data_IF_665441437707
#
_entry.id   IF_665441437707
#
_cell.length_a   1.000
_cell.length_b   1.000
_cell.length_c   1.000
_cell.angle_alpha   90.00
_cell.angle_beta   90.00
_cell.angle_gamma   90.00
#
_symmetry.space_group_name_H-M   'P 1'
#
loop_
_entity.id
_entity.type
_entity.pdbx_description
1 polymer ?
#
# COMPACT_ATOMS: atom_id res chain seq x y z
N UNK A 1 -24.63 0.15 9.75
CA UNK A 1 -25.43 -0.27 8.47
C UNK A 1 -25.56 -1.84 9.52
N UNK A 2 -26.54 -2.17 9.96
CA UNK A 2 -27.05 -3.68 10.77
C UNK A 2 -25.96 -4.73 10.86
N UNK A 3 -25.30 -4.86 9.83
CA UNK A 3 -24.20 -5.71 9.25
C UNK A 3 -22.83 -5.73 9.84
N UNK A 4 -22.56 -4.11 9.91
CA UNK A 4 -20.94 -3.68 10.20
C UNK A 4 -21.30 -2.81 11.50
N UNK A 5 -22.27 -2.74 12.44
CA UNK A 5 -22.71 -2.11 13.97
C UNK A 5 -21.19 -2.55 14.59
N UNK A 6 -21.18 -4.10 14.47
CA UNK A 6 -20.06 -4.79 16.24
C UNK A 6 -18.97 -5.41 15.19
N UNK A 7 -18.67 -4.64 13.66
CA UNK A 7 -17.07 -4.69 13.74
C UNK A 7 -16.18 -4.27 14.48
N UNK A 8 -14.91 -5.06 14.36
CA UNK A 8 -13.72 -4.33 15.52
C UNK A 8 -13.40 -3.23 14.77
N UNK A 9 -12.68 -2.29 15.43
CA UNK A 9 -12.56 -0.87 15.26
C UNK A 9 -10.75 -1.05 15.14
N UNK A 10 -10.04 -0.93 14.55
CA UNK A 10 -8.38 -0.77 15.59
C UNK A 10 -8.16 0.50 14.97
N UNK A 11 -8.74 1.49 14.18
CA UNK A 11 -8.54 2.92 14.51
C UNK A 11 -9.57 3.39 15.06
N UNK A 12 -9.76 5.00 15.84
CA UNK A 12 -10.75 5.71 16.03
C UNK A 12 -10.37 7.09 15.59
N UNK A 13 -11.53 7.57 14.81
CA UNK A 13 -11.78 9.16 14.35
C UNK A 13 -11.56 10.00 15.24
N UNK A 14 -11.92 9.57 16.71
CA UNK A 14 -11.36 10.57 18.09
C UNK A 14 -9.76 10.50 18.67
N UNK A 15 -9.03 9.35 17.50
CA UNK A 15 -7.43 9.13 18.45
C UNK A 15 -7.29 10.87 18.19
N UNK A 16 -6.06 11.17 19.34
CA UNK A 16 -5.71 12.38 18.52
C UNK A 16 -4.56 12.74 17.26
N UNK A 17 -4.10 11.29 17.04
CA UNK A 17 -3.08 11.40 16.15
C UNK A 17 -3.63 11.14 14.62
N UNK A 18 -3.16 11.10 13.57
CA UNK A 18 -3.86 11.39 11.64
C UNK A 18 -3.32 9.90 11.22
N UNK A 19 -4.38 9.32 10.94
CA UNK A 19 -4.12 8.46 9.78
C UNK A 19 -5.40 8.71 9.02
N UNK A 20 -4.71 7.81 7.12
CA UNK A 20 -6.08 8.07 5.97
C UNK A 20 -5.46 6.69 5.05
N UNK A 21 -6.64 6.33 4.66
CA UNK A 21 -6.54 4.85 4.37
C UNK A 21 -5.49 4.41 2.93
N UNK A 22 -5.48 5.67 2.49
CA UNK A 22 -4.11 5.31 1.01
C UNK A 22 -2.67 4.68 1.60
N UNK A 23 -2.57 5.25 2.89
CA UNK A 23 -1.22 4.39 3.45
C UNK A 23 -1.54 3.00 4.17
N UNK A 24 -2.58 2.40 3.93
CA UNK A 24 -3.09 1.05 4.90
C UNK A 24 -3.20 0.30 3.62
N UNK A 25 -2.28 -0.97 3.54
CA UNK A 25 -2.19 -1.83 2.85
C UNK A 25 -2.29 -3.29 3.39
N UNK A 26 -2.97 -3.85 2.81
CA UNK A 26 -2.84 -5.56 3.10
C UNK A 26 -2.47 -6.00 2.43
N UNK A 27 -1.57 -6.77 2.97
CA UNK A 27 -0.67 -7.60 2.01
C UNK A 27 -0.82 -8.99 2.40
N UNK A 28 -1.19 -9.63 3.47
CA UNK A 28 -1.78 -11.09 3.91
C UNK A 28 -2.76 -10.59 4.78
N UNK A 29 -3.19 -12.20 5.41
CA UNK A 29 -3.67 -12.21 6.82
C UNK A 29 -3.06 -11.48 8.06
N UNK A 30 -1.88 -12.25 7.79
CA UNK A 30 -1.02 -11.51 9.31
C UNK A 30 -0.10 -10.12 8.79
N UNK A 31 -0.05 -9.68 7.88
CA UNK A 31 1.11 -8.74 7.44
C UNK A 31 0.37 -7.14 6.98
N UNK A 32 0.19 -6.46 7.29
CA UNK A 32 -0.04 -4.70 6.69
C UNK A 32 1.62 -4.17 6.61
N UNK A 33 1.06 -3.57 5.58
CA UNK A 33 2.10 -2.24 5.35
C UNK A 33 1.18 -0.65 5.51
N UNK A 34 1.79 0.03 6.00
CA UNK A 34 1.49 1.30 6.69
C UNK A 34 2.04 2.59 6.54
N UNK A 35 2.13 3.09 5.80
CA UNK A 35 2.65 4.48 5.44
C UNK A 35 3.19 5.40 6.49
N UNK A 36 4.13 6.00 6.79
CA UNK A 36 4.90 7.11 7.43
C UNK A 36 4.83 7.75 6.67
N UNK A 37 3.95 9.09 6.19
CA UNK A 37 3.35 9.81 5.43
C UNK A 37 3.36 11.33 5.93
N UNK A 38 2.86 12.66 4.79
CA UNK A 38 2.63 13.55 5.52
C UNK A 38 0.76 13.83 5.95
N UNK A 39 0.26 12.64 5.68
CA UNK A 39 -1.24 12.18 5.95
C UNK A 39 -1.74 10.54 7.17
N UNK A 40 -0.26 10.26 7.35
CA UNK A 40 -0.27 9.24 8.49
C UNK A 40 0.87 9.59 9.39
N UNK A 41 0.35 10.07 10.73
CA UNK A 41 1.66 9.91 11.74
C UNK A 41 2.43 8.27 12.01
N UNK A 42 3.45 8.45 12.35
CA UNK A 42 3.97 7.12 13.50
C UNK A 42 3.25 6.86 15.01
N UNK A 43 3.22 7.81 15.53
CA UNK A 43 2.04 7.75 16.59
C UNK A 43 0.62 7.11 16.19
N UNK A 44 0.00 7.41 15.03
CA UNK A 44 -1.28 6.91 14.81
C UNK A 44 -1.17 4.97 14.16
N UNK A 45 0.30 4.98 13.86
CA UNK A 45 0.74 3.58 13.27
C UNK A 45 1.03 2.67 14.71
N UNK A 46 1.35 3.58 16.25
CA UNK A 46 1.55 2.78 17.26
C UNK A 46 0.14 2.49 17.75
N UNK A 47 -1.08 3.45 17.65
CA UNK A 47 -1.73 3.20 18.57
C UNK A 47 -2.59 1.85 17.55
N UNK A 48 -2.67 2.08 16.52
CA UNK A 48 -3.28 0.94 15.23
C UNK A 48 -2.76 -0.04 15.35
N UNK A 49 -1.25 -0.61 15.81
CA UNK A 49 -0.54 -1.50 16.58
C UNK A 49 -0.85 -2.34 17.60
N UNK A 50 -1.00 -1.48 18.53
CA UNK A 50 -1.39 -2.13 19.96
C UNK A 50 -2.95 -2.31 20.34
N UNK A 51 -3.80 -1.83 19.04
CA UNK A 51 -5.02 -2.05 18.55
C UNK A 51 -5.22 -3.64 18.42
N UNK A 52 -4.83 -3.66 17.29
CA UNK A 52 -4.74 -4.71 16.02
C UNK A 52 -4.23 -6.29 17.34
N UNK A 53 -2.90 -5.93 17.39
CA UNK A 53 -2.16 -7.33 18.35
C UNK A 53 -2.93 -7.49 19.45
N UNK A 54 -3.28 -6.74 19.92
CA UNK A 54 -3.94 -7.20 21.33
C UNK A 54 -5.23 -7.01 21.59
N UNK A 55 -6.11 -7.68 20.06
CA UNK A 55 -7.47 -7.79 19.93
C UNK A 55 -7.95 -9.51 19.39
N UNK A 56 -8.50 -10.18 19.66
CA UNK A 56 -8.72 -11.25 19.57
C UNK A 56 -9.30 -11.94 17.85
N UNK A 57 -9.64 -10.58 17.42
CA UNK A 57 -10.58 -10.85 16.18
C UNK A 57 -9.53 -10.61 15.35
N UNK A 58 -8.21 -10.31 14.91
CA UNK A 58 -6.96 -9.60 14.37
C UNK A 58 -6.18 -11.04 14.39
N UNK A 59 -6.23 -11.44 13.00
CA UNK A 59 -5.22 -12.17 12.83
C UNK A 59 -3.79 -11.88 12.26
N UNK A 60 -3.63 -10.51 12.07
CA UNK A 60 -2.33 -9.58 12.23
C UNK A 60 -1.08 -9.49 13.07
N UNK A 61 -0.36 -10.17 12.62
CA UNK A 61 0.92 -10.40 13.68
C UNK A 61 2.00 -9.22 13.34
N UNK A 62 2.01 -8.98 12.54
CA UNK A 62 3.27 -7.78 11.80
C UNK A 62 2.78 -6.45 11.06
N UNK A 63 2.94 -4.98 11.80
CA UNK A 63 2.72 -4.18 10.18
C UNK A 63 4.13 -3.73 9.81
N UNK A 64 4.45 -3.59 8.80
CA UNK A 64 5.52 -3.14 8.37
C UNK A 64 5.21 -1.28 7.47
N UNK A 65 6.02 -0.42 8.83
CA UNK A 65 5.73 1.08 8.43
C UNK A 65 7.07 1.18 7.66
N UNK A 66 6.21 2.05 6.76
CA UNK A 66 7.55 2.66 5.51
C UNK A 66 7.21 3.92 5.44
N UNK A 67 8.76 4.29 6.07
CA UNK A 67 8.82 5.70 6.43
C UNK A 67 8.99 6.48 4.85
N UNK A 68 8.17 6.97 4.12
CA UNK A 68 7.70 7.86 2.96
C UNK A 68 8.54 9.22 2.38
N UNK A 69 9.13 10.08 1.65
CA UNK A 69 9.72 11.30 1.91
C UNK A 69 8.13 12.31 1.63
N UNK A 70 7.98 12.95 2.69
CA UNK A 70 7.29 14.04 2.73
C UNK A 70 7.07 15.26 2.06
N UNK A 71 6.34 14.94 0.39
CA UNK A 71 6.34 15.62 -0.53
C UNK A 71 4.57 15.48 -0.88
N UNK A 72 4.40 16.86 -1.55
CA UNK A 72 2.84 16.86 -2.41
C UNK A 72 2.65 16.18 -3.07
N UNK A 73 3.72 15.48 -4.27
CA UNK A 73 3.87 14.16 -5.06
C UNK A 73 3.35 13.14 -4.36
N UNK A 74 3.84 12.17 -3.22
CA UNK A 74 3.22 11.12 -2.33
C UNK A 74 2.83 11.74 -1.21
N UNK A 75 1.55 11.49 -1.51
CA UNK A 75 0.23 12.07 -0.26
C UNK A 75 -0.10 10.62 0.72
N UNK A 76 0.18 9.13 0.42
CA UNK A 76 0.23 8.11 0.93
C UNK A 76 0.97 7.16 0.12
N UNK A 77 1.12 6.21 0.66
CA UNK A 77 1.73 4.56 0.61
C UNK A 77 1.73 4.23 -0.80
N UNK A 78 0.35 3.95 -0.91
CA UNK A 78 -0.65 3.82 -2.33
C UNK A 78 -0.15 4.59 -3.59
N UNK A 79 0.11 5.89 -3.45
CA UNK A 79 0.69 6.70 -4.97
C UNK A 79 1.67 6.01 -5.06
N UNK A 80 2.32 5.23 -4.51
CA UNK A 80 4.17 5.36 -5.05
C UNK A 80 4.11 3.60 -4.89
N UNK A 81 3.39 2.70 -3.99
CA UNK A 81 4.00 1.38 -3.79
C UNK A 81 2.33 0.97 -3.93
N UNK A 82 1.94 -0.08 -4.84
CA UNK A 82 0.97 -0.92 -4.79
C UNK A 82 0.86 -2.61 -4.98
N UNK A 83 0.66 -3.42 -4.34
CA UNK A 83 0.60 -4.90 -4.88
C UNK A 83 -0.29 -5.03 -6.05
N UNK A 84 -0.16 -5.84 -6.96
CA UNK A 84 -0.86 -6.06 -8.29
C UNK A 84 -0.92 -7.71 -8.58
N UNK A 85 -0.52 -8.17 -7.84
CA UNK A 85 0.25 -9.60 -8.48
C UNK A 85 0.56 -9.96 -6.82
N UNK A 86 0.24 -11.79 -7.08
CA UNK A 86 1.25 -12.73 -5.90
C UNK A 86 2.50 -12.23 -5.36
N UNK A 87 3.56 -12.23 -6.27
CA UNK A 87 4.85 -11.56 -6.19
C UNK A 87 5.12 -10.39 -6.69
N UNK A 88 3.83 -8.89 -7.79
CA UNK A 88 4.35 -8.22 -8.25
C UNK A 88 3.97 -6.95 -7.72
N UNK A 89 4.80 -5.76 -7.52
CA UNK A 89 4.45 -4.20 -6.95
C UNK A 89 4.57 -3.47 -7.99
N UNK A 90 3.87 -2.42 -8.28
CA UNK A 90 4.25 -1.32 -8.63
C UNK A 90 4.65 -0.05 -7.80
N UNK A 91 5.90 0.43 -7.93
CA UNK A 91 6.74 1.09 -7.48
C UNK A 91 7.04 2.87 -7.98
N UNK A 92 6.92 3.57 -7.29
CA UNK A 92 7.37 5.05 -8.20
C UNK A 92 9.19 5.33 -7.49
N UNK A 93 9.94 5.13 -8.77
CA UNK A 93 11.34 5.38 -9.17
C UNK A 93 12.21 6.26 -7.96
N UNK A 94 10.92 7.39 -7.51
CA UNK A 94 11.88 8.27 -6.51
C UNK A 94 12.18 7.10 -4.93
N UNK A 95 10.95 6.63 -4.87
CA UNK A 95 10.76 6.06 -2.94
C UNK A 95 12.25 4.80 -3.22
N UNK A 96 12.80 4.42 -4.11
CA UNK A 96 13.48 2.95 -3.87
C UNK A 96 14.85 3.03 -3.88
N UNK A 97 15.48 4.41 -3.13
CA UNK A 97 16.53 4.39 -2.66
C UNK A 97 16.29 5.28 -1.32
N UNK A 98 15.00 5.30 -0.74
CA UNK A 98 15.08 7.06 0.37
C UNK A 98 14.27 6.14 1.07
N UNK A 99 13.58 4.91 1.20
CA UNK A 99 12.67 4.17 1.64
C UNK A 99 13.24 3.54 2.97
N UNK A 100 12.61 3.81 4.05
CA UNK A 100 13.08 2.90 5.43
C UNK A 100 11.63 2.42 5.63
N UNK A 101 12.41 0.89 6.40
CA UNK A 101 10.65 0.14 6.69
C UNK A 101 11.29 -0.28 7.93
N UNK A 102 10.24 -0.05 8.98
CA UNK A 102 10.21 -0.97 10.23
C UNK A 102 9.10 -1.63 10.59
N UNK A 103 9.67 -2.84 11.26
CA UNK A 103 8.51 -4.06 12.05
C UNK A 103 7.95 -3.49 13.17
N UNK A 104 6.85 -3.27 13.23
CA UNK A 104 6.19 -3.22 14.60
C UNK A 104 5.31 -4.73 14.88
N UNK A 105 5.75 -5.50 15.93
CA UNK A 105 5.16 -6.59 16.68
C UNK A 105 4.47 -6.82 17.88
N UNK A 106 3.81 -7.47 18.13
CA UNK A 106 3.27 -7.40 19.65
C UNK A 106 4.74 -7.47 20.73
N UNK A 107 4.75 -7.03 21.45
CA UNK A 107 5.19 -6.55 22.56
C UNK A 107 5.29 -7.88 23.62
N UNK A 108 5.92 -7.69 24.87
CA UNK A 108 6.07 -9.04 25.61
C UNK A 108 4.50 -9.29 26.50
N UNK A 109 4.01 -8.13 26.93
CA UNK A 109 2.71 -7.56 27.80
C UNK A 109 1.73 -6.94 26.94
N UNK A 110 0.37 -7.23 27.20
CA UNK A 110 -0.58 -6.69 26.59
C UNK A 110 -0.63 -5.53 26.25
N UNK A 111 -0.69 -4.38 25.31
CA UNK A 111 -0.31 -3.29 24.96
C UNK A 111 1.16 -2.62 24.44
N UNK A 112 1.91 -3.95 24.62
CA UNK A 112 3.46 -3.53 24.11
C UNK A 112 3.24 -3.42 22.66
N UNK A 113 4.32 -3.50 22.29
CA UNK A 113 4.81 -2.88 20.88
C UNK A 113 5.83 -2.55 20.49
N UNK A 114 6.52 -3.90 19.90
CA UNK A 114 8.04 -4.01 19.83
C UNK A 114 8.31 -3.42 18.20
N UNK A 115 9.34 -2.42 17.92
CA UNK A 115 9.81 -2.09 17.13
C UNK A 115 11.12 -2.25 16.25
N UNK A 116 11.71 -2.47 15.62
CA UNK A 116 12.48 -2.20 14.83
C UNK A 116 13.09 -1.97 13.75
N UNK A 117 14.41 -1.22 12.75
CA UNK A 117 14.47 -0.77 11.72
C UNK A 117 14.62 -2.15 10.72
N UNK A 118 14.55 -2.14 10.05
CA UNK A 118 14.98 -3.26 8.81
C UNK A 118 16.21 -2.82 8.22
N UNK A 119 17.26 -3.34 8.12
CA UNK A 119 18.24 -3.01 7.18
C UNK A 119 18.68 -4.50 6.41
N UNK A 120 17.66 -4.00 5.22
CA UNK A 120 17.68 -4.94 4.11
C UNK A 120 17.45 -4.36 2.70
N UNK A 121 17.15 -4.96 1.74
CA UNK A 121 16.40 -4.36 0.20
C UNK A 121 14.89 -4.61 0.16
N UNK A 122 14.35 -3.71 -0.42
CA UNK A 122 12.49 -3.82 -0.20
C UNK A 122 12.32 -4.61 -0.63
N UNK A 123 12.83 -5.44 -1.65
CA UNK A 123 13.04 -6.83 -2.20
C UNK A 123 13.00 -8.59 -1.22
N UNK A 124 13.69 -8.48 -0.67
CA UNK A 124 13.77 -9.41 0.45
C UNK A 124 13.03 -8.64 1.43
N UNK A 125 12.40 -7.43 1.82
CA UNK A 125 11.36 -7.53 3.19
C UNK A 125 10.27 -7.56 2.04
N UNK A 126 9.83 -7.36 0.94
CA UNK A 126 8.10 -7.79 0.75
C UNK A 126 8.56 -9.99 0.16
N UNK A 127 9.57 -10.18 0.49
CA UNK A 127 9.46 -11.62 -0.13
C UNK A 127 9.13 -12.44 0.87
N UNK A 128 10.37 -11.63 2.46
CA UNK A 128 9.46 -12.03 3.91
C UNK A 128 8.19 -11.82 4.25
N UNK A 129 7.63 -10.51 3.44
CA UNK A 129 6.38 -10.20 4.20
C UNK A 129 4.98 -11.43 3.32
N UNK A 130 5.64 -11.23 1.89
CA UNK A 130 4.40 -12.35 1.30
C UNK A 130 4.64 -13.55 1.41
N UNK A 131 5.66 -14.21 1.62
CA UNK A 131 6.29 -15.48 1.64
C UNK A 131 6.54 -16.29 0.60
N UNK A 132 6.79 -15.09 -0.67
CA UNK A 132 7.09 -15.43 -2.27
C UNK A 132 8.88 -15.79 -2.27
N UNK A 133 9.41 -16.34 -3.12
CA UNK A 133 10.71 -16.34 -3.16
C UNK A 133 11.25 -15.40 -4.05
N UNK A 134 10.41 -14.83 -4.80
CA UNK A 134 11.01 -13.84 -5.59
C UNK A 134 9.87 -12.13 -5.96
N UNK A 135 10.14 -11.46 -5.48
CA UNK A 135 9.18 -10.13 -5.46
C UNK A 135 9.95 -9.11 -6.69
N UNK A 136 9.16 -8.96 -7.36
CA UNK A 136 9.40 -8.14 -8.57
C UNK A 136 8.94 -6.52 -8.56
N UNK A 137 9.78 -5.64 -8.53
CA UNK A 137 9.43 -4.51 -8.32
C UNK A 137 9.33 -3.30 -9.83
N UNK A 138 7.61 -3.07 -10.34
CA UNK A 138 7.83 -2.39 -11.35
C UNK A 138 7.64 -1.44 -11.37
N UNK A 139 8.72 -0.39 -12.18
CA UNK A 139 8.90 1.11 -11.87
C UNK A 139 7.73 1.98 -12.58
N UNK A 140 6.80 2.54 -11.81
CA UNK A 140 5.88 2.89 -12.73
C UNK A 140 6.71 4.50 -13.92
N UNK A 141 5.98 4.55 -15.43
CA UNK A 141 6.49 4.94 -16.43
C UNK A 141 7.48 4.53 -17.30
N UNK A 142 8.42 3.29 -16.37
CA UNK A 142 8.91 1.95 -17.54
C UNK A 142 10.39 2.46 -17.63
N UNK A 143 10.32 3.47 -16.00
CA UNK A 143 12.32 3.48 -15.75
C UNK A 143 12.58 5.05 -16.51
N UNK A 144 11.88 5.45 -17.40
CA UNK A 144 11.77 6.61 -18.08
C UNK A 144 11.48 7.79 -16.70
N UNK A 145 12.63 9.13 -16.20
CA UNK A 145 11.82 9.64 -15.28
C UNK A 145 10.95 10.65 -15.80
N UNK A 146 10.81 10.89 -17.63
CA UNK A 146 9.83 11.70 -18.12
C UNK A 146 8.61 11.50 -17.74
N UNK A 147 8.34 10.29 -18.48
CA UNK A 147 7.11 9.46 -18.27
C UNK A 147 6.59 9.11 -16.64
N UNK A 148 7.79 8.93 -16.13
CA UNK A 148 7.72 8.03 -14.54
C UNK A 148 6.65 9.49 -13.55
N UNK A 149 7.37 10.64 -13.98
CA UNK A 149 6.76 11.77 -13.35
C UNK A 149 5.69 12.40 -13.66
N UNK A 150 5.51 12.22 -14.97
CA UNK A 150 4.04 12.23 -15.77
C UNK A 150 2.68 11.24 -15.68
N UNK A 151 3.13 10.04 -15.57
CA UNK A 151 2.51 9.70 -15.00
C UNK A 151 2.28 9.17 -13.45
N UNK A 152 2.75 9.33 -12.55
CA UNK A 152 3.03 9.32 -11.17
C UNK A 152 1.80 10.32 -10.53
N UNK A 153 1.88 11.53 -11.77
CA UNK A 153 0.83 12.68 -11.58
C UNK A 153 -0.65 12.11 -11.49
N UNK A 154 -0.90 11.01 -12.46
CA UNK A 154 -1.80 10.88 -13.12
C UNK A 154 -2.34 9.65 -11.94
N UNK A 155 -1.41 8.84 -11.17
CA UNK A 155 -1.90 8.03 -10.07
C UNK A 155 -1.78 6.49 -10.86
N UNK A 156 -0.55 6.71 -11.74
CA UNK A 156 0.17 5.34 -12.42
C UNK A 156 0.65 4.51 -11.51
N UNK A 157 0.90 4.56 -10.57
CA UNK A 157 1.06 3.15 -9.26
C UNK A 157 -0.04 3.19 -8.51
N UNK A 158 -1.36 3.70 -8.55
CA UNK A 158 -2.66 3.76 -7.68
C UNK A 158 -3.54 2.67 -8.51
N UNK A 159 -3.03 1.41 -8.80
CA UNK A 159 -3.69 0.40 -9.55
C UNK A 159 -4.75 -0.19 -8.67
N UNK A 160 -5.82 -0.64 -9.14
CA UNK A 160 -6.67 -1.50 -8.49
C UNK A 160 -6.43 -2.78 -8.44
N UNK A 161 -5.80 -3.47 -8.04
CA UNK A 161 -5.99 -5.68 -8.35
C UNK A 161 -7.51 -6.14 -7.69
N UNK A 162 -7.84 -6.93 -8.70
CA UNK A 162 -8.80 -7.06 -8.46
C UNK A 162 -9.46 -8.54 -8.20
N UNK A 163 -8.36 -9.07 -9.11
CA UNK A 163 -7.92 -10.50 -9.21
C UNK A 163 -6.11 -10.94 -8.90
N UNK A 164 -5.52 -11.85 -8.63
CA UNK A 164 -3.64 -11.68 -8.91
C UNK A 164 -3.53 -11.53 -10.39
N UNK A 165 -3.04 -10.37 -10.51
CA UNK A 165 -2.25 -10.75 -11.67
C UNK A 165 -3.29 -9.35 -12.85
N UNK A 166 -4.78 -9.02 -12.15
CA UNK A 166 -5.26 -8.44 -13.08
C UNK A 166 -5.97 -7.00 -12.08
N UNK A 167 -5.42 -5.83 -12.68
CA UNK A 167 -5.60 -4.49 -12.44
C UNK A 167 -6.59 -3.74 -13.67
N UNK A 168 -7.31 -2.59 -12.39
CA UNK A 168 -8.35 -1.59 -13.17
C UNK A 168 -7.17 -0.52 -12.82
N UNK A 169 -6.75 -0.04 -14.41
CA UNK A 169 -5.84 1.18 -14.12
C UNK A 169 -6.22 1.86 -15.01
N UNK A 170 -6.09 3.46 -15.30
CA UNK A 170 -6.26 4.86 -16.11
C UNK A 170 -5.12 4.71 -17.21
N UNK A 171 -6.43 4.67 -18.84
CA UNK A 171 -5.92 4.77 -20.21
C UNK A 171 -4.83 5.71 -20.48
N UNK A 172 -4.65 6.79 -19.75
CA UNK A 172 -3.51 7.52 -19.66
C UNK A 172 -2.09 7.76 -19.38
N UNK A 173 -2.01 6.56 -19.07
CA UNK A 173 -0.70 5.77 -18.51
C UNK A 173 -0.23 5.14 -19.26
N UNK A 174 -0.12 5.51 -20.30
CA UNK A 174 0.37 4.24 -21.50
C UNK A 174 1.79 4.08 -21.11
N UNK A 175 2.87 4.78 -20.53
CA UNK A 175 3.92 3.57 -20.56
C UNK A 175 4.34 2.89 -19.62
N UNK A 176 3.77 3.36 -18.18
CA UNK A 176 3.42 2.28 -17.23
C UNK A 176 2.25 1.25 -17.58
N UNK A 177 0.93 0.87 -18.54
CA UNK A 177 0.78 0.54 -19.03
C UNK A 177 0.95 -0.61 -20.08
N UNK A 178 1.94 -0.18 -20.93
CA UNK A 178 2.19 -0.80 -21.73
C UNK A 178 3.64 -1.86 -20.91
N UNK A 179 4.54 -1.48 -20.19
CA UNK A 179 5.39 -2.12 -19.27
C UNK A 179 4.34 -2.90 -18.86
N UNK A 180 3.28 -2.89 -17.38
CA UNK A 180 2.49 -3.82 -16.77
C UNK A 180 2.13 -5.29 -18.09
N UNK A 181 1.84 -4.72 -19.27
CA UNK A 181 0.98 -5.60 -19.78
C UNK A 181 2.61 -6.37 -20.44
N UNK A 182 3.28 -5.89 -20.84
CA UNK A 182 4.55 -6.70 -21.05
C UNK A 182 4.63 -7.76 -19.99
N UNK A 183 4.28 -7.35 -18.68
CA UNK A 183 4.87 -8.46 -17.57
C UNK A 183 3.70 -9.03 -17.10
N UNK A 184 2.83 -9.57 -18.16
CA UNK A 184 1.87 -9.78 -18.33
C UNK A 184 0.53 -9.98 -17.88
N UNK A 185 0.26 -9.18 -17.13
CA UNK A 185 -0.82 -8.53 -16.06
C UNK A 185 -1.91 -8.55 -17.27
N UNK A 186 -3.70 -8.32 -16.60
CA UNK A 186 -4.64 -8.43 -17.19
C UNK A 186 -4.93 -7.34 -17.11
N UNK A 187 -5.06 -5.96 -17.93
CA UNK A 187 -5.41 -4.94 -17.49
C UNK A 187 -6.57 -4.45 -17.93
N UNK A 188 -7.14 -4.20 -16.56
CA UNK A 188 -8.94 -3.37 -17.22
C UNK A 188 -8.88 -1.87 -17.09
N UNK A 189 -8.39 -1.46 -18.46
CA UNK A 189 -8.38 0.44 -18.87
C UNK A 189 -9.58 0.44 -18.76
N UNK A 190 -9.68 1.37 -17.93
CA UNK A 190 -10.84 2.79 -17.46
C UNK A 190 -10.09 4.03 -18.13
N UNK A 191 -11.65 4.92 -18.52
CA UNK A 191 -11.42 6.18 -19.59
C UNK A 191 -10.77 7.00 -17.83
N UNK A 192 -10.20 7.88 -18.53
CA UNK A 192 -9.82 8.74 -17.37
C UNK A 192 -9.85 10.54 -17.32
N UNK A 193 -10.57 10.89 -18.28
CA UNK A 193 -10.86 11.95 -18.20
C UNK A 193 -11.36 13.22 -17.33
N UNK A 194 -12.13 12.77 -16.20
CA UNK A 194 -12.53 13.71 -15.66
C UNK A 194 -12.39 13.42 -14.39
N UNK A 195 -12.27 11.66 -13.54
CA UNK A 195 -11.94 11.42 -12.32
C UNK A 195 -10.89 11.89 -11.92
N UNK A 196 -9.71 11.34 -13.02
CA UNK A 196 -8.13 12.20 -12.77
C UNK A 196 -8.35 13.58 -12.34
N UNK A 197 -8.98 14.44 -12.59
CA UNK A 197 -8.78 15.71 -12.19
C UNK A 197 -8.60 15.71 -10.60
N UNK A 198 -9.35 14.62 -9.69
CA UNK A 198 -9.41 14.42 -8.72
C UNK A 198 -8.05 14.18 -7.75
N UNK A 199 -7.13 13.52 -8.71
CA UNK A 199 -6.04 13.21 -8.38
C UNK A 199 -6.26 11.99 -7.35
N UNK A 200 -6.61 10.85 -8.09
CA UNK A 200 -6.90 9.58 -7.36
C UNK A 200 -6.91 8.85 -8.16
N UNK A 201 -6.67 7.51 -8.01
CA UNK A 201 -6.61 6.28 -9.35
C UNK A 201 -7.60 5.19 -8.68
N UNK A 202 -7.56 4.21 -9.61
CA UNK A 202 -8.87 3.21 -9.22
C UNK A 202 -9.05 2.49 -7.72
N UNK A 203 -7.80 2.63 -7.00
CA UNK A 203 -7.68 2.04 -5.70
C UNK A 203 -8.04 3.11 -4.74
N UNK A 204 -7.77 4.48 -4.96
CA UNK A 204 -8.50 5.64 -4.25
C UNK A 204 -9.87 5.57 -4.30
N UNK A 205 -10.81 5.21 -5.29
CA UNK A 205 -12.09 5.22 -5.60
C UNK A 205 -12.67 3.94 -4.60
N UNK A 206 -11.99 3.34 -4.45
CA UNK A 206 -12.25 1.81 -3.78
C UNK A 206 -12.05 1.72 -2.72
N UNK A 207 -13.06 0.50 -2.12
CA UNK A 207 -12.45 0.07 -0.31
C UNK A 207 -13.18 -1.05 0.03
N UNK A 208 -12.15 -2.12 -0.74
CA UNK A 208 -12.60 -3.44 -0.57
C UNK A 208 -13.16 -4.01 0.94
N UNK A 209 -14.26 -4.48 0.63
CA UNK A 209 -14.87 -4.91 2.19
C UNK A 209 -15.12 -6.62 2.32
N UNK A 210 -14.93 -7.13 1.10
CA UNK A 210 -14.42 -8.23 0.68
C UNK A 210 -13.00 -8.93 -0.01
N UNK A 211 -12.25 -10.24 0.07
CA UNK A 211 -12.02 -10.55 -1.14
C UNK A 211 -11.28 -11.72 -0.71
N UNK A 212 -11.44 -13.40 -1.78
CA UNK A 212 -11.30 -14.26 -1.17
C UNK A 212 -9.70 -14.04 -1.04
N UNK A 213 -9.71 -15.35 0.08
CA UNK A 213 -8.43 -16.27 0.79
C UNK A 213 -7.23 -16.44 -0.55
N UNK A 214 -6.12 -16.05 -0.51
CA UNK A 214 -4.83 -16.71 -1.30
C UNK A 214 -4.95 -17.85 -1.55
#
# INVERSE_FOLDING_TARGET
HPDYKDVSLYFRRDCQFHTEGGDVLNINEKTLAVGISQRTQAAAIDVMAQNIFWNSDSKVERILAFDIPVSRAFMHLDTVFTQIDVDKFTIHPAIMGTLRVYELTAGKNPGDVNIRLIEDTLEHVLEDATGVDQVKLIPCGGGDPIAASREQWNDGSNTLCVEPGKICVYARNTVTNDVLYKEGLDLLVVPSAELSRGRGGPRCMSMPFWREDL
#
